data_IF_510230297434
#
_entry.id   IF_510230297434
#
_cell.length_a   1.000
_cell.length_b   1.000
_cell.length_c   1.000
_cell.angle_alpha   90.00
_cell.angle_beta   90.00
_cell.angle_gamma   90.00
#
_symmetry.space_group_name_H-M   'P 1'
#
loop_
_entity.id
_entity.type
_entity.pdbx_description
1 polymer ?
#
# COMPACT_ATOMS: atom_id res chain seq x y z
N UNK A 1 45.04 3.52 91.10
CA UNK A 1 45.47 2.38 89.93
C UNK A 1 45.79 3.42 89.07
N UNK A 2 47.16 3.41 88.22
CA UNK A 2 47.48 4.53 86.97
C UNK A 2 46.61 5.21 85.82
N UNK A 3 46.24 6.05 85.66
CA UNK A 3 45.43 6.02 83.93
C UNK A 3 46.71 6.74 82.81
N UNK A 4 46.42 6.36 82.01
CA UNK A 4 47.11 7.43 80.90
C UNK A 4 45.92 7.60 79.85
N UNK A 5 46.34 8.41 78.61
CA UNK A 5 46.17 10.06 78.95
C UNK A 5 45.15 10.78 77.90
N UNK A 6 44.86 11.44 77.20
CA UNK A 6 44.28 12.67 77.10
C UNK A 6 45.31 12.92 75.48
N UNK A 7 44.62 13.32 74.15
CA UNK A 7 45.43 14.11 73.52
C UNK A 7 44.38 14.92 72.78
N UNK A 8 45.07 15.99 72.29
CA UNK A 8 43.78 17.09 72.41
C UNK A 8 43.77 17.58 70.64
N UNK A 9 42.82 18.62 70.53
CA UNK A 9 43.08 19.47 69.45
C UNK A 9 42.40 19.32 68.13
N UNK A 10 41.53 19.99 67.04
CA UNK A 10 41.44 21.20 66.97
C UNK A 10 40.24 21.55 66.12
N UNK A 11 39.32 22.61 66.25
CA UNK A 11 37.82 22.93 65.55
C UNK A 11 38.43 23.31 64.29
N UNK A 12 37.61 23.68 63.30
CA UNK A 12 37.18 24.51 62.27
C UNK A 12 35.70 23.97 61.65
N UNK A 13 34.96 24.96 61.37
CA UNK A 13 33.53 24.88 60.89
C UNK A 13 33.55 24.85 59.18
N UNK A 14 32.66 24.52 58.86
CA UNK A 14 31.81 25.01 57.56
C UNK A 14 30.35 24.87 57.29
N UNK A 15 30.25 26.13 56.84
CA UNK A 15 28.37 26.86 56.25
C UNK A 15 27.80 25.32 54.99
N UNK A 16 26.58 25.42 55.61
CA UNK A 16 25.18 24.80 55.01
C UNK A 16 25.52 25.12 53.99
N UNK A 17 24.15 24.72 53.13
CA UNK A 17 23.02 25.25 52.31
C UNK A 17 21.82 24.05 52.04
N UNK A 18 21.23 24.88 51.98
CA UNK A 18 19.44 24.13 51.68
C UNK A 18 19.70 23.55 50.10
N UNK A 19 19.12 22.43 49.71
CA UNK A 19 18.85 22.22 48.56
C UNK A 19 17.36 21.46 48.56
N UNK A 20 16.91 22.42 47.14
CA UNK A 20 15.73 22.20 47.11
C UNK A 20 14.91 20.97 46.16
N UNK A 21 13.92 19.96 46.16
CA UNK A 21 13.54 18.74 46.25
C UNK A 21 12.75 18.93 44.67
N UNK A 22 14.02 18.49 44.13
CA UNK A 22 13.81 18.54 42.61
C UNK A 22 12.70 17.21 42.36
N UNK A 23 11.36 17.07 42.71
CA UNK A 23 10.83 15.49 42.46
C UNK A 23 10.01 15.99 40.99
N UNK A 24 11.56 15.01 39.95
CA UNK A 24 10.98 14.90 38.33
C UNK A 24 9.84 13.82 38.19
N UNK A 25 8.58 14.98 37.77
CA UNK A 25 7.58 14.43 37.21
C UNK A 25 8.01 13.46 36.06
N UNK A 26 8.17 12.62 35.71
CA UNK A 26 8.27 11.31 34.78
C UNK A 26 7.11 11.15 34.11
N UNK A 27 7.03 11.98 32.95
CA UNK A 27 5.65 11.53 32.08
C UNK A 27 5.66 10.23 31.38
N UNK A 28 4.66 9.75 31.30
CA UNK A 28 4.51 8.27 30.98
C UNK A 28 4.74 7.79 29.20
N UNK A 29 5.67 7.40 29.01
CA UNK A 29 6.07 6.87 27.75
C UNK A 29 4.95 5.75 27.31
N UNK A 30 4.25 6.52 26.53
CA UNK A 30 3.20 6.15 25.21
C UNK A 30 3.99 4.43 25.41
N UNK A 31 3.08 3.61 25.22
CA UNK A 31 3.61 2.61 24.45
C UNK A 31 3.84 2.56 23.39
N UNK A 32 5.28 2.81 22.89
CA UNK A 32 5.41 2.13 21.64
C UNK A 32 4.88 0.85 21.14
N UNK A 33 3.97 1.39 20.20
CA UNK A 33 3.45 0.02 19.08
C UNK A 33 4.28 -0.86 18.39
N UNK A 34 4.47 -2.07 19.21
CA UNK A 34 5.38 -3.30 18.44
C UNK A 34 5.23 -3.42 17.17
N UNK A 35 6.24 -2.93 15.72
CA UNK A 35 5.57 -3.15 14.73
C UNK A 35 5.80 -4.70 14.40
N UNK A 36 4.51 -5.14 13.92
CA UNK A 36 4.52 -6.19 13.91
C UNK A 36 5.50 -6.31 12.60
N UNK A 37 6.40 -7.37 12.64
CA UNK A 37 7.18 -8.05 11.39
C UNK A 37 6.75 -8.73 10.60
N UNK A 38 6.27 -7.59 9.73
CA UNK A 38 5.62 -7.95 8.55
C UNK A 38 6.76 -8.83 7.79
N UNK A 39 6.87 -10.44 7.33
CA UNK A 39 7.49 -10.76 6.26
C UNK A 39 7.21 -10.62 5.15
N UNK A 40 8.34 -9.90 4.37
CA UNK A 40 7.92 -9.87 2.95
C UNK A 40 7.04 -10.77 2.24
N UNK A 41 5.92 -10.87 0.89
CA UNK A 41 5.86 -11.39 0.41
C UNK A 41 5.76 -11.07 -0.73
N UNK A 42 5.71 -12.69 -1.84
CA UNK A 42 5.57 -12.22 -3.63
C UNK A 42 4.20 -12.21 -3.40
N UNK A 43 3.63 -11.45 -4.53
CA UNK A 43 1.94 -11.00 -4.61
C UNK A 43 1.85 -11.69 -6.11
N UNK A 44 1.18 -12.61 -6.58
CA UNK A 44 1.72 -12.70 -8.37
C UNK A 44 0.23 -11.63 -8.73
N UNK A 45 0.48 -11.72 -10.25
CA UNK A 45 -0.69 -10.69 -10.46
C UNK A 45 -1.27 -11.66 -11.74
N UNK A 46 -2.24 -11.47 -12.51
CA UNK A 46 -3.18 -12.34 -13.52
C UNK A 46 -3.70 -10.67 -14.30
N UNK A 47 -2.96 -10.18 -14.80
CA UNK A 47 -3.56 -9.02 -16.42
C UNK A 47 -4.39 -9.63 -17.09
N UNK A 48 -5.60 -9.01 -17.54
CA UNK A 48 -6.69 -9.52 -18.24
C UNK A 48 -6.57 -8.41 -19.33
N UNK A 49 -6.79 -8.71 -21.02
CA UNK A 49 -7.50 -8.25 -21.66
C UNK A 49 -8.37 -8.71 -22.45
N UNK A 50 -9.52 -8.62 -22.95
CA UNK A 50 -9.97 -8.94 -24.24
C UNK A 50 -10.51 -10.56 -23.20
N UNK A 51 -10.31 -10.89 -22.20
CA UNK A 51 -10.85 -12.09 -21.72
C UNK A 51 -9.60 -13.00 -21.55
N UNK A 52 -7.89 -12.73 -22.39
CA UNK A 52 -7.01 -13.44 -22.05
C UNK A 52 -6.10 -13.26 -21.27
N UNK A 53 -5.19 -13.51 -20.58
CA UNK A 53 -4.12 -13.66 -19.74
C UNK A 53 -3.13 -12.92 -20.45
N UNK A 54 -2.75 -11.79 -20.30
CA UNK A 54 -1.92 -10.59 -20.90
C UNK A 54 -1.06 -9.10 -20.41
N UNK A 55 -0.07 -9.57 -20.27
CA UNK A 55 0.77 -8.45 -19.56
C UNK A 55 0.85 -7.69 -20.57
N UNK A 56 0.31 -6.22 -20.44
CA UNK A 56 1.00 -5.13 -21.64
C UNK A 56 1.77 -4.25 -20.89
N UNK A 57 2.59 -3.46 -22.12
CA UNK A 57 3.71 -2.54 -21.64
C UNK A 57 2.92 -1.41 -21.26
N UNK A 58 3.83 -0.84 -20.41
CA UNK A 58 3.04 0.81 -20.19
C UNK A 58 3.01 1.75 -21.16
N UNK A 59 2.24 2.32 -21.34
CA UNK A 59 1.79 3.45 -21.79
C UNK A 59 1.71 3.55 -23.32
N UNK A 60 1.12 2.19 -23.20
CA UNK A 60 0.29 1.85 -24.87
C UNK A 60 -1.29 1.49 -24.94
N UNK A 61 -1.88 1.66 -23.53
CA UNK A 61 -3.39 1.86 -23.77
C UNK A 61 -4.02 3.04 -24.38
N UNK A 62 -4.10 3.26 -25.84
CA UNK A 62 -5.12 4.18 -27.05
C UNK A 62 -6.30 3.85 -26.97
N UNK A 63 -7.22 4.91 -26.60
CA UNK A 63 -8.81 4.23 -27.17
C UNK A 63 -8.87 3.77 -29.08
N UNK A 64 -7.73 4.34 -29.97
CA UNK A 64 -7.69 4.09 -30.99
C UNK A 64 -6.66 2.83 -31.42
N UNK A 65 -7.15 1.90 -31.40
CA UNK A 65 -6.63 0.33 -31.93
C UNK A 65 -5.54 0.18 -32.47
N UNK A 66 -4.35 0.58 -32.39
CA UNK A 66 -3.11 0.43 -32.82
C UNK A 66 -2.44 0.04 -31.41
N UNK A 67 -1.35 -1.11 -31.72
CA UNK A 67 -0.33 -1.27 -30.93
C UNK A 67 -0.30 -1.20 -29.54
N UNK A 68 -0.93 -2.34 -28.57
CA UNK A 68 -0.32 -2.66 -27.25
C UNK A 68 0.71 -3.14 -27.62
N UNK A 69 2.06 -2.71 -27.15
CA UNK A 69 3.18 -3.81 -26.90
C UNK A 69 2.66 -4.77 -25.84
N UNK A 70 2.94 -5.78 -26.11
CA UNK A 70 2.94 -7.42 -24.73
C UNK A 70 4.36 -7.74 -24.48
N UNK A 71 4.06 -7.85 -23.02
CA UNK A 71 5.36 -8.75 -22.75
C UNK A 71 5.24 -9.73 -22.67
N UNK A 72 3.83 -10.36 -22.67
CA UNK A 72 3.31 -11.87 -22.47
C UNK A 72 2.24 -11.98 -22.85
N UNK A 73 1.70 -13.06 -23.33
CA UNK A 73 0.04 -13.54 -23.84
C UNK A 73 0.25 -14.61 -24.21
N UNK A 74 -1.13 -15.74 -24.08
CA UNK A 74 -1.35 -16.73 -23.37
C UNK A 74 -2.52 -17.09 -23.94
N UNK A 75 -2.99 -18.67 -24.68
CA UNK A 75 -4.77 -19.12 -24.53
C UNK A 75 -4.99 -19.93 -23.29
N UNK A 76 -3.92 -20.30 -22.30
CA UNK A 76 -4.16 -20.60 -20.87
C UNK A 76 -5.26 -19.66 -20.36
N UNK A 77 -6.00 -20.35 -19.48
CA UNK A 77 -7.10 -19.79 -18.97
C UNK A 77 -6.47 -18.84 -17.46
N UNK A 78 -7.05 -18.06 -17.34
CA UNK A 78 -6.97 -17.36 -16.09
C UNK A 78 -7.29 -17.92 -14.60
N UNK A 79 -7.81 -19.06 -14.95
CA UNK A 79 -8.33 -19.98 -13.56
C UNK A 79 -6.85 -21.04 -13.55
N UNK A 80 -6.03 -21.88 -14.63
CA UNK A 80 -4.97 -22.24 -14.36
C UNK A 80 -3.86 -21.70 -13.48
N UNK A 81 -3.36 -20.69 -13.91
CA UNK A 81 -2.90 -19.47 -12.93
C UNK A 81 -3.49 -19.17 -11.75
N UNK A 82 -4.33 -19.00 -11.39
CA UNK A 82 -4.90 -19.01 -9.92
C UNK A 82 -5.30 -20.35 -9.08
N UNK A 83 -5.48 -21.34 -9.68
CA UNK A 83 -4.75 -22.78 -9.03
C UNK A 83 -3.36 -22.73 -8.83
N UNK A 84 -2.26 -22.42 -9.75
CA UNK A 84 -1.21 -22.62 -9.77
C UNK A 84 -0.78 -22.03 -8.23
N UNK A 85 -1.11 -20.78 -8.36
CA UNK A 85 -1.14 -19.44 -7.16
C UNK A 85 -1.59 -20.43 -5.78
N UNK A 86 -2.61 -20.95 -5.70
CA UNK A 86 -3.12 -21.57 -4.65
C UNK A 86 -1.99 -22.74 -4.09
N UNK A 87 -2.00 -23.44 -5.57
CA UNK A 87 -1.59 -24.97 -4.76
C UNK A 87 -0.06 -24.32 -4.06
N UNK A 88 1.03 -23.17 -4.30
CA UNK A 88 2.32 -22.65 -4.32
C UNK A 88 1.44 -21.67 -2.52
N UNK A 89 0.48 -21.77 -2.14
CA UNK A 89 -0.14 -20.96 -1.29
C UNK A 89 0.22 -20.08 -1.62
N UNK A 90 0.50 -19.12 -2.41
CA UNK A 90 0.51 -17.28 -2.34
C UNK A 90 -0.64 -16.59 -2.36
N UNK A 91 -1.00 -15.71 -1.71
CA UNK A 91 -2.01 -14.95 -1.19
C UNK A 91 -2.06 -13.56 -1.47
N UNK A 92 -3.09 -12.90 -1.76
CA UNK A 92 -2.85 -11.38 -1.86
C UNK A 92 -2.51 -11.18 -3.22
N UNK A 93 -2.27 -11.97 -4.43
CA UNK A 93 -2.49 -11.55 -5.22
C UNK A 93 -3.22 -11.01 -5.96
N UNK A 94 -3.08 -10.60 -7.15
CA UNK A 94 -4.60 -9.73 -7.86
C UNK A 94 -5.01 -9.50 -9.56
N UNK A 95 -5.61 -10.08 -9.51
CA UNK A 95 -6.49 -10.25 -10.79
C UNK A 95 -6.89 -8.82 -11.77
N UNK A 96 -6.33 -8.14 -12.50
CA UNK A 96 -6.56 -6.75 -12.83
C UNK A 96 -7.17 -6.54 -14.45
N UNK A 97 -8.31 -6.24 -14.63
CA UNK A 97 -9.16 -5.87 -15.61
C UNK A 97 -8.90 -5.16 -16.52
N UNK A 98 -8.18 -4.88 -17.68
CA UNK A 98 -7.74 -3.87 -18.21
C UNK A 98 -9.28 -4.34 -19.46
N UNK A 99 -9.38 -3.18 -19.59
CA UNK A 99 -10.96 -2.86 -20.64
C UNK A 99 -11.73 -3.80 -20.33
N UNK A 100 -13.03 -3.78 -21.43
CA UNK A 100 -13.81 -4.86 -21.44
C UNK A 100 -13.56 -6.21 -21.65
N UNK A 101 -14.52 -6.96 -21.26
CA UNK A 101 -14.44 -8.48 -21.82
C UNK A 101 -13.94 -9.38 -20.94
N UNK A 102 -13.34 -8.69 -19.61
CA UNK A 102 -12.70 -9.85 -18.96
C UNK A 102 -13.47 -10.64 -17.84
N UNK A 103 -14.65 -10.11 -17.75
CA UNK A 103 -15.35 -10.59 -16.42
C UNK A 103 -15.39 -11.72 -16.30
N UNK A 104 -15.81 -12.77 -17.11
CA UNK A 104 -15.45 -13.89 -16.91
C UNK A 104 -14.78 -15.15 -16.88
N UNK A 105 -13.16 -14.13 -17.23
CA UNK A 105 -12.34 -14.90 -17.23
C UNK A 105 -11.83 -14.74 -15.44
N UNK A 106 -12.05 -13.30 -15.28
CA UNK A 106 -11.72 -12.83 -13.52
C UNK A 106 -12.71 -13.55 -12.60
N UNK A 107 -13.90 -14.13 -13.04
CA UNK A 107 -14.77 -14.99 -12.42
C UNK A 107 -14.14 -16.60 -12.35
N UNK A 108 -13.67 -16.65 -13.28
CA UNK A 108 -13.26 -17.91 -13.49
C UNK A 108 -11.97 -18.41 -12.69
N UNK A 109 -10.68 -17.13 -12.35
CA UNK A 109 -9.68 -16.84 -11.62
C UNK A 109 -10.27 -16.82 -10.33
N UNK A 110 -10.72 -16.04 -9.94
CA UNK A 110 -11.55 -15.91 -8.33
C UNK A 110 -12.42 -17.49 -8.47
N UNK A 111 -12.99 -17.81 -8.44
CA UNK A 111 -13.43 -19.20 -8.20
C UNK A 111 -12.92 -20.63 -8.21
N UNK A 112 -11.53 -20.27 -9.01
CA UNK A 112 -10.51 -21.22 -8.36
C UNK A 112 -9.39 -21.09 -7.39
N UNK A 113 -9.42 -19.87 -6.81
CA UNK A 113 -8.82 -19.51 -5.50
C UNK A 113 -9.61 -18.77 -5.13
N UNK A 114 -10.83 -19.16 -4.05
CA UNK A 114 -11.88 -18.14 -3.41
C UNK A 114 -10.90 -17.75 -2.01
N UNK A 115 -11.16 -16.58 -1.83
CA UNK A 115 -10.11 -15.67 -0.97
C UNK A 115 -8.91 -15.59 -0.68
N UNK A 116 -7.99 -16.30 -2.39
CA UNK A 116 -6.75 -16.17 -1.93
C UNK A 116 -6.23 -15.04 -3.14
N UNK A 117 -7.19 -14.51 -3.86
CA UNK A 117 -6.86 -13.71 -5.02
C UNK A 117 -7.71 -11.84 -4.62
N UNK A 118 -7.01 -10.97 -5.24
CA UNK A 118 -7.62 -9.59 -5.18
C UNK A 118 -8.93 -9.44 -6.89
N UNK A 119 -9.39 -8.81 -6.41
CA UNK A 119 -10.13 -8.19 -8.46
C UNK A 119 -9.84 -6.58 -8.64
N UNK A 120 -9.22 -5.98 -9.50
CA UNK A 120 -9.61 -4.63 -10.09
C UNK A 120 -9.87 -4.32 -11.49
N UNK A 121 -9.82 -3.14 -11.79
CA UNK A 121 -10.48 -2.60 -13.05
C UNK A 121 -12.13 -2.42 -13.19
N UNK A 122 -12.10 -1.40 -12.97
CA UNK A 122 -13.83 -0.63 -13.26
C UNK A 122 -14.84 -1.01 -11.59
N UNK A 123 -14.21 -0.89 -10.61
CA UNK A 123 -14.72 -1.43 -9.33
C UNK A 123 -15.21 -0.46 -9.19
N UNK A 124 -16.52 -0.37 -8.79
CA UNK A 124 -17.14 1.00 -8.11
C UNK A 124 -18.05 0.07 -7.14
N UNK A 125 -19.27 1.21 -6.52
CA UNK A 125 -20.33 0.59 -5.92
C UNK A 125 -21.74 -0.73 -6.31
N UNK A 126 -21.84 -0.42 -7.47
CA UNK A 126 -22.70 -1.37 -8.31
C UNK A 126 -21.94 -2.55 -8.62
N UNK A 127 -21.16 -2.89 -8.50
CA UNK A 127 -20.71 -4.21 -8.82
C UNK A 127 -19.78 -4.55 -7.63
N UNK A 128 -19.13 -3.90 -6.59
CA UNK A 128 -18.26 -4.30 -5.35
C UNK A 128 -18.11 -5.71 -4.96
N UNK A 129 -19.58 -6.04 -4.32
CA UNK A 129 -19.54 -6.66 -3.83
C UNK A 129 -20.30 -8.03 -3.96
N UNK A 130 -20.54 -7.91 -6.05
CA UNK A 130 -20.78 -8.98 -6.66
C UNK A 130 -19.32 -9.75 -7.09
N UNK A 131 -18.14 -8.77 -7.15
CA UNK A 131 -16.90 -9.30 -7.01
C UNK A 131 -16.66 -10.50 -5.95
N UNK A 132 -17.23 -9.79 -4.37
CA UNK A 132 -16.34 -10.54 -3.49
C UNK A 132 -16.96 -11.75 -3.24
N UNK A 133 -18.47 -12.25 -3.77
CA UNK A 133 -19.46 -13.10 -4.06
C UNK A 133 -18.62 -14.23 -4.75
N UNK A 134 -17.75 -13.57 -5.77
CA UNK A 134 -17.32 -14.11 -6.85
C UNK A 134 -16.30 -14.98 -5.84
N UNK A 135 -15.64 -14.81 -4.95
CA UNK A 135 -14.40 -15.68 -4.55
C UNK A 135 -13.32 -14.52 -4.27
N UNK A 136 -13.47 -12.62 -4.51
CA UNK A 136 -12.77 -11.69 -4.22
C UNK A 136 -12.05 -12.02 -3.17
N UNK A 137 -10.87 -11.67 -2.50
CA UNK A 137 -10.60 -11.32 -0.86
C UNK A 137 -10.69 -10.00 -1.12
N UNK A 138 -10.34 -8.94 -2.25
CA UNK A 138 -10.49 -8.19 -1.80
C UNK A 138 -11.00 -7.36 -3.02
N UNK A 139 -11.75 -6.16 -3.29
CA UNK A 139 -11.61 -5.65 -4.49
C UNK A 139 -11.01 -4.08 -4.58
N UNK A 140 -10.20 -3.73 -5.87
CA UNK A 140 -9.40 -3.01 -5.87
C UNK A 140 -9.85 -1.79 -6.72
N UNK A 141 -9.42 -0.51 -6.23
CA UNK A 141 -10.69 0.52 -6.82
C UNK A 141 -9.50 1.57 -6.49
N UNK A 142 -9.47 2.30 -8.50
CA UNK A 142 -8.59 2.46 -8.77
C UNK A 142 -9.15 4.01 -9.14
N UNK A 143 -9.72 4.74 -10.43
CA UNK A 143 -10.27 5.72 -11.30
C UNK A 143 -11.54 5.85 -10.37
N UNK A 144 -12.44 5.40 -10.35
CA UNK A 144 -13.58 5.96 -9.35
C UNK A 144 -14.02 6.41 -8.61
N UNK A 145 -12.81 6.28 -7.67
CA UNK A 145 -12.12 7.59 -6.50
C UNK A 145 -11.00 9.01 -6.88
N UNK A 146 -10.73 8.97 -8.17
CA UNK A 146 -10.51 10.20 -8.60
C UNK A 146 -11.01 10.59 -9.79
N UNK A 147 -11.20 11.82 -9.46
CA UNK A 147 -12.33 12.15 -10.21
C UNK A 147 -11.52 14.01 -10.31
N UNK A 148 -11.47 14.93 -11.33
CA UNK A 148 -10.80 16.04 -11.62
C UNK A 148 -9.26 16.14 -11.30
N UNK A 149 -8.05 15.39 -10.62
CA UNK A 149 -7.34 15.46 -9.47
C UNK A 149 -7.40 15.51 -8.39
N UNK A 150 -9.02 14.84 -7.63
CA UNK A 150 -9.37 14.80 -6.72
C UNK A 150 -9.35 13.22 -6.20
N UNK A 151 -9.49 12.76 -4.94
CA UNK A 151 -10.44 11.82 -4.68
C UNK A 151 -11.45 12.24 -3.82
N UNK A 152 -12.66 11.73 -4.71
CA UNK A 152 -14.10 11.65 -4.13
C UNK A 152 -14.41 10.63 -2.98
N UNK A 153 -13.87 11.33 -2.03
CA UNK A 153 -14.35 11.13 -0.27
C UNK A 153 -15.52 10.26 -0.57
N UNK A 154 -16.63 11.18 -1.02
CA UNK A 154 -17.83 10.91 -1.31
C UNK A 154 -18.16 9.33 -1.67
N UNK A 155 -17.23 9.16 -2.91
CA UNK A 155 -17.31 7.31 -3.39
C UNK A 155 -16.76 6.79 -2.66
N UNK A 156 -15.57 6.88 -1.78
CA UNK A 156 -14.72 5.76 -1.00
C UNK A 156 -15.42 5.47 -0.24
N UNK A 157 -16.37 6.79 0.46
CA UNK A 157 -17.12 6.28 1.79
C UNK A 157 -18.08 5.47 1.27
N UNK A 158 -18.68 5.69 0.54
CA UNK A 158 -19.81 4.65 -0.02
C UNK A 158 -19.60 3.11 -0.27
N UNK A 159 -18.10 2.95 -1.12
CA UNK A 159 -17.74 1.64 -0.87
C UNK A 159 -17.66 0.97 0.22
N UNK A 160 -16.68 1.79 1.47
CA UNK A 160 -16.19 1.19 2.72
C UNK A 160 -17.53 1.13 3.36
N UNK A 161 -18.85 1.55 3.30
CA UNK A 161 -20.03 1.24 3.99
C UNK A 161 -20.31 0.17 3.35
N UNK A 162 -20.32 0.14 1.83
CA UNK A 162 -20.84 -1.49 1.08
C UNK A 162 -20.25 -2.72 1.80
N UNK A 163 -19.02 -2.72 1.70
CA UNK A 163 -17.95 -3.77 1.51
C UNK A 163 -16.90 -3.59 2.64
N UNK A 164 -16.97 -2.36 3.91
CA UNK A 164 -15.65 -2.50 4.40
C UNK A 164 -14.59 -2.45 4.20
N UNK A 165 -14.05 -1.89 5.26
CA UNK A 165 -12.09 -0.73 4.70
C UNK A 165 -11.76 -2.60 4.69
N UNK A 166 -11.83 -3.33 5.56
CA UNK A 166 -11.14 -4.38 5.14
C UNK A 166 -11.16 -5.65 3.90
N UNK A 167 -12.09 -5.03 3.33
CA UNK A 167 -12.12 -6.20 1.94
C UNK A 167 -11.62 -4.82 0.70
N UNK A 168 -11.15 -3.55 0.92
CA UNK A 168 -10.82 -2.67 -0.15
C UNK A 168 -9.38 -2.43 0.24
N UNK A 169 -9.17 -2.15 -1.60
CA UNK A 169 -7.56 -1.69 -1.79
C UNK A 169 -7.65 -0.71 -2.37
N UNK A 170 -6.72 0.59 -2.56
CA UNK A 170 -6.52 1.37 -3.02
C UNK A 170 -5.16 1.59 -3.49
N UNK A 171 -5.85 1.37 -5.37
CA UNK A 171 -4.74 1.38 -6.23
C UNK A 171 -4.48 2.55 -6.15
N UNK A 172 -2.76 3.29 -6.11
CA UNK A 172 -1.90 4.30 -6.06
C UNK A 172 -0.78 4.39 -7.40
N UNK A 173 -1.44 4.70 -8.64
CA UNK A 173 -0.38 4.92 -9.19
C UNK A 173 0.61 6.24 -9.28
N UNK A 174 1.98 5.98 -9.43
CA UNK A 174 2.61 6.94 -9.02
C UNK A 174 3.86 7.04 -9.77
N UNK A 175 3.99 8.62 -9.86
CA UNK A 175 5.24 9.18 -10.98
C UNK A 175 5.32 10.62 -10.31
N UNK A 176 6.58 10.45 -10.64
CA UNK A 176 7.30 12.05 -10.17
C UNK A 176 7.20 12.87 -11.63
N UNK A 177 7.00 14.28 -11.30
CA UNK A 177 6.84 15.61 -12.18
C UNK A 177 7.73 15.50 -13.04
N UNK A 178 8.06 15.31 -14.54
CA UNK A 178 9.22 15.00 -15.25
C UNK A 178 10.18 16.53 -15.02
N UNK A 179 9.67 17.45 -14.74
CA UNK A 179 10.92 18.54 -14.53
C UNK A 179 11.07 18.91 -12.90
N UNK A 180 10.89 17.61 -11.99
CA UNK A 180 11.34 17.27 -10.50
C UNK A 180 11.91 16.00 -10.62
N UNK A 181 12.94 15.28 -11.05
CA UNK A 181 13.07 14.28 -11.34
C UNK A 181 14.24 13.81 -9.92
N UNK A 182 13.78 14.87 -8.63
CA UNK A 182 14.20 14.09 -7.50
C UNK A 182 13.44 14.38 -6.20
N UNK A 183 11.85 14.93 -7.27
CA UNK A 183 10.80 15.78 -6.38
C UNK A 183 9.66 14.82 -5.63
N UNK A 184 8.53 14.86 -5.26
CA UNK A 184 8.11 14.45 -4.34
C UNK A 184 6.76 12.99 -5.78
N UNK A 185 6.62 12.02 -5.47
CA UNK A 185 5.97 11.58 -6.35
C UNK A 185 4.21 11.84 -5.97
N UNK A 186 3.54 11.82 -6.97
CA UNK A 186 2.17 12.19 -7.31
C UNK A 186 1.22 10.76 -7.45
N UNK A 187 0.13 10.73 -6.82
CA UNK A 187 -0.51 10.11 -7.76
C UNK A 187 -1.03 10.25 -9.19
N UNK A 188 -1.05 9.44 -10.22
CA UNK A 188 -1.40 9.80 -11.56
C UNK A 188 -2.61 8.91 -11.98
N UNK A 189 -3.84 9.39 -12.60
CA UNK A 189 -4.84 8.89 -12.89
C UNK A 189 -5.11 9.26 -14.62
N UNK A 190 -6.42 8.39 -15.05
CA UNK A 190 -6.24 8.91 -16.68
C UNK A 190 -5.24 8.30 -17.54
N UNK A 191 -5.05 6.71 -17.64
CA UNK A 191 -3.49 6.45 -17.48
C UNK A 191 -2.58 6.94 -17.93
N UNK A 192 -2.26 7.58 -16.46
CA UNK A 192 -1.21 8.48 -16.03
C UNK A 192 -0.76 9.81 -16.81
N UNK A 193 -1.71 9.88 -17.46
CA UNK A 193 -1.60 11.33 -18.53
C UNK A 193 -1.95 12.30 -17.39
N UNK A 194 -2.89 12.37 -16.24
CA UNK A 194 -3.61 13.14 -15.46
C UNK A 194 -2.50 13.21 -13.74
N UNK A 195 -2.13 14.09 -13.29
CA UNK A 195 -1.35 14.50 -12.04
C UNK A 195 -2.46 15.16 -11.17
N UNK A 196 -2.49 14.34 -9.96
CA UNK A 196 -3.49 14.80 -8.97
C UNK A 196 -2.83 15.32 -8.00
N UNK A 197 -3.55 16.35 -7.53
CA UNK A 197 -3.09 16.92 -5.93
C UNK A 197 -2.59 16.35 -4.93
N UNK A 198 -2.07 15.49 -5.30
CA UNK A 198 -2.01 14.18 -3.88
C UNK A 198 -1.01 13.73 -4.13
N UNK A 199 0.48 13.78 -3.61
CA UNK A 199 1.63 13.67 -3.11
C UNK A 199 1.51 12.03 -1.81
N UNK A 200 2.31 10.75 -2.75
CA UNK A 200 2.64 9.74 -1.92
C UNK A 200 3.37 10.31 -1.22
N UNK A 201 3.18 10.22 0.63
CA UNK A 201 3.69 10.81 1.33
C UNK A 201 3.51 10.34 2.40
N UNK A 202 3.88 10.30 3.74
CA UNK A 202 2.87 9.57 5.55
C UNK A 202 1.75 10.49 5.13
N UNK A 203 1.52 11.56 5.52
CA UNK A 203 0.35 12.40 5.70
C UNK A 203 -0.50 11.58 4.86
N UNK A 204 -0.36 11.44 3.72
CA UNK A 204 -1.75 11.42 2.91
C UNK A 204 -1.79 9.78 2.91
N UNK A 205 -0.41 8.89 2.96
CA UNK A 205 -0.64 7.59 2.99
C UNK A 205 -1.39 7.20 4.73
N UNK A 206 -1.64 7.93 5.69
CA UNK A 206 -2.11 7.86 6.72
C UNK A 206 -3.78 7.96 6.46
N UNK A 207 -3.66 9.13 6.00
CA UNK A 207 -5.20 9.68 5.86
C UNK A 207 -6.05 8.36 5.11
N UNK A 208 -5.64 7.92 3.59
CA UNK A 208 -6.14 7.36 2.57
C UNK A 208 -6.05 5.85 3.72
N UNK A 209 -5.41 5.11 4.39
CA UNK A 209 -4.94 3.84 4.82
C UNK A 209 -6.36 3.67 6.26
N UNK A 210 -6.78 5.07 6.28
CA UNK A 210 -7.87 4.90 7.62
C UNK A 210 -9.62 3.94 6.53
N UNK A 211 -9.26 4.14 5.31
CA UNK A 211 -10.56 3.72 4.69
C UNK A 211 -9.92 2.61 3.79
N UNK A 212 -8.81 2.09 4.04
CA UNK A 212 -8.40 0.52 2.98
C UNK A 212 -7.95 -0.41 3.78
N UNK A 213 -7.65 -1.83 3.45
CA UNK A 213 -7.13 -2.90 4.18
C UNK A 213 -5.08 -2.72 3.54
N UNK A 214 -5.14 -2.80 2.74
CA UNK A 214 -4.28 -2.43 1.83
C UNK A 214 -4.05 -1.22 0.62
N UNK A 215 -2.74 -0.74 0.47
CA UNK A 215 -2.56 -0.20 -1.14
C UNK A 215 -1.43 -1.37 -1.70
N UNK A 216 -2.57 -0.88 -3.35
CA UNK A 216 -1.40 -1.34 -4.74
C UNK A 216 -1.04 -0.11 -5.19
N UNK A 217 0.58 -0.40 -4.98
CA UNK A 217 1.25 0.75 -5.39
C UNK A 217 2.12 0.88 -6.83
N UNK A 218 1.37 1.26 -7.71
CA UNK A 218 2.09 1.14 -9.28
C UNK A 218 3.34 2.25 -9.25
N UNK A 219 4.26 1.91 -9.72
CA UNK A 219 6.06 2.72 -10.30
C UNK A 219 6.02 2.97 -11.50
N UNK A 220 4.53 3.57 -12.13
CA UNK A 220 4.73 4.06 -13.54
C UNK A 220 5.96 4.29 -14.41
N UNK A 221 6.74 5.12 -13.58
CA UNK A 221 8.22 5.12 -14.30
C UNK A 221 9.36 4.05 -15.23
N UNK A 222 9.02 2.80 -14.20
CA UNK A 222 9.55 1.83 -14.58
C UNK A 222 8.77 0.39 -14.82
N UNK A 223 7.46 0.75 -14.51
CA UNK A 223 6.30 -0.33 -14.91
C UNK A 223 6.27 -1.03 -15.82
N UNK A 224 6.74 -2.46 -16.59
CA UNK A 224 7.15 -2.95 -17.69
C UNK A 224 8.38 -2.89 -18.29
N UNK A 225 9.03 -1.80 -17.91
CA UNK A 225 10.37 -2.00 -18.77
C UNK A 225 11.83 -3.03 -18.36
N UNK A 226 11.34 -3.77 -16.84
CA UNK A 226 11.99 -4.59 -16.46
C UNK A 226 13.77 -4.10 -15.77
N UNK A 227 13.40 -2.80 -15.59
CA UNK A 227 15.15 -1.95 -15.65
C UNK A 227 14.90 -1.98 -13.87
N UNK A 228 13.99 -2.67 -12.76
CA UNK A 228 14.31 -2.89 -11.53
C UNK A 228 13.38 -1.77 -10.88
N UNK A 229 13.40 -1.97 -9.48
CA UNK A 229 12.21 -0.96 -8.57
C UNK A 229 12.16 0.57 -8.64
N UNK A 230 11.77 1.18 -7.85
CA UNK A 230 12.17 2.38 -7.86
C UNK A 230 12.16 2.37 -6.09
N UNK A 231 13.86 2.30 -5.73
CA UNK A 231 14.03 2.17 -4.31
C UNK A 231 13.91 3.13 -3.59
N UNK A 232 13.68 4.49 -3.91
CA UNK A 232 13.05 5.77 -2.71
C UNK A 232 11.99 5.33 -2.49
N UNK A 233 11.27 5.12 -3.43
CA UNK A 233 9.47 5.13 -3.11
C UNK A 233 9.28 3.69 -2.35
N UNK A 234 9.80 2.83 -2.89
CA UNK A 234 9.80 1.41 -1.60
C UNK A 234 10.23 2.07 -0.25
N UNK A 235 11.16 2.46 -0.10
CA UNK A 235 11.65 3.45 1.26
C UNK A 235 10.81 3.78 1.77
N UNK A 236 9.94 5.06 0.95
CA UNK A 236 9.05 5.99 1.52
C UNK A 236 7.89 5.15 2.11
N UNK A 237 7.13 3.89 1.38
CA UNK A 237 6.25 3.19 1.85
C UNK A 237 6.43 2.19 2.41
N UNK A 238 7.19 1.94 2.99
CA UNK A 238 7.82 0.94 4.02
C UNK A 238 7.84 1.53 5.11
N UNK A 239 8.68 2.79 5.40
CA UNK A 239 8.18 4.04 6.26
C UNK A 239 7.32 4.84 6.67
N UNK A 240 6.62 4.39 5.98
CA UNK A 240 5.43 5.75 6.04
C UNK A 240 4.00 4.95 6.02
N UNK A 241 3.81 4.03 5.44
CA UNK A 241 2.44 3.35 4.71
C UNK A 241 1.49 3.22 6.05
N UNK A 242 0.19 3.09 6.51
CA UNK A 242 0.27 2.26 8.36
C UNK A 242 -0.47 1.43 8.32
N UNK A 243 -0.64 0.59 6.37
CA UNK A 243 -0.98 -0.19 6.26
C UNK A 243 -0.53 -0.85 5.36
N UNK A 244 -0.44 -2.66 5.11
CA UNK A 244 -0.14 -3.44 4.15
C UNK A 244 0.24 -2.45 2.62
N UNK A 245 1.23 -2.48 2.16
CA UNK A 245 1.52 -2.25 0.76
C UNK A 245 1.98 -3.53 0.06
N UNK A 246 1.42 -3.60 -1.33
CA UNK A 246 2.17 -4.18 -2.58
C UNK A 246 2.73 -2.91 -3.98
N UNK A 247 4.03 -3.12 -3.52
CA UNK A 247 3.96 -2.99 -4.53
C UNK A 247 4.80 -3.38 -6.16
N UNK A 248 4.02 -2.70 -7.17
CA UNK A 248 4.48 -3.16 -8.69
C UNK A 248 4.90 -2.32 -9.65
N UNK A 249 5.76 -2.36 -10.17
CA UNK A 249 6.87 -1.51 -11.23
C UNK A 249 7.63 -2.22 -11.75
#
# INVERSE_FOLDING_TARGET
VRPPPLLAKTQRPRKGSNEPNNRHHSEPELPKKKKKEGTMKFRPCIDLHAGKVKQLVGATLTDTGDETSENFSTDRPASEYATMYKDDGLTGGHVIMLGPGNVFAARAALSAYPGGLQVGGGINESNAQSWLDAGASHVIVTSHVFRGGEIDMDRLKALVELIGRERLVLDLSCRRKPNEPNGPYYVVTDRWQKYTDFPVNEETLKSLGEYCDEFLIHGVEVEGKKCGILEDLVVLLGRHSPVPVTYAG
#
